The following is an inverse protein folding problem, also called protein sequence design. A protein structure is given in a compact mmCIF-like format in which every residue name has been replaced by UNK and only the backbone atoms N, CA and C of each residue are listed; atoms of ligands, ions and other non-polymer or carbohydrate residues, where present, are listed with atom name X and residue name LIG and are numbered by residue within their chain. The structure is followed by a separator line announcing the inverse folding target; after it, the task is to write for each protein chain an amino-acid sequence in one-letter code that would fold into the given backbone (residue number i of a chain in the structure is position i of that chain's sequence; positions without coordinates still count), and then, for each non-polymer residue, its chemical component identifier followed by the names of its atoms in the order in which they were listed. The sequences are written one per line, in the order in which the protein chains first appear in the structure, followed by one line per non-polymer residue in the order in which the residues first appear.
data_IF_350065845989
#
_entry.id   IF_350065845989
#
_cell.length_a   1.000
_cell.length_b   1.000
_cell.length_c   1.000
_cell.angle_alpha   90.00
_cell.angle_beta   90.00
_cell.angle_gamma   90.00
#
_symmetry.space_group_name_H-M   'P 1'
#
loop_
_entity.id
_entity.type
_entity.pdbx_description
1 polymer ?
#
# COMPACT_ATOMS: atom_id res chain seq x y z
N UNK A 1 -7.33 -9.98 -8.01
CA UNK A 1 -6.38 -11.13 -6.66
C UNK A 1 -7.80 -11.81 -5.79
N UNK A 2 -6.95 -12.31 -5.06
CA UNK A 2 -7.33 -12.50 -3.75
C UNK A 2 -8.37 -12.13 -2.77
N UNK A 3 -7.61 -10.72 -2.66
CA UNK A 3 -8.07 -9.67 -1.77
C UNK A 3 -9.27 -8.61 -2.52
N UNK A 4 -10.62 -9.19 -1.82
CA UNK A 4 -11.25 -8.06 -2.45
C UNK A 4 -11.62 -6.95 -1.53
N UNK A 5 -11.05 -6.45 -0.25
CA UNK A 5 -11.45 -5.33 0.41
C UNK A 5 -10.51 -4.04 -0.07
N UNK A 6 -10.41 -3.60 -1.32
CA UNK A 6 -10.03 -2.91 -1.98
C UNK A 6 -11.70 -2.04 -2.26
N UNK A 7 -12.24 -0.52 -2.00
CA UNK A 7 -12.97 0.51 -1.84
C UNK A 7 -13.31 0.70 -3.13
N UNK A 8 -12.52 0.66 -4.42
CA UNK A 8 -12.92 0.48 -5.31
C UNK A 8 -13.50 -0.87 -6.25
N UNK A 9 -13.99 -1.95 -5.53
CA UNK A 9 -14.67 -3.01 -6.02
C UNK A 9 -15.78 -2.52 -5.45
N UNK A 10 -16.35 -1.87 -4.64
CA UNK A 10 -17.95 -1.55 -4.28
C UNK A 10 -18.27 -0.06 -4.67
N UNK A 11 -17.28 0.61 -4.85
CA UNK A 11 -17.85 1.69 -5.36
C UNK A 11 -19.00 2.60 -6.54
N UNK A 12 -19.47 2.08 -6.67
CA UNK A 12 -19.98 2.37 -8.00
C UNK A 12 -20.68 3.79 -8.51
N UNK A 13 -20.46 4.69 -7.83
CA UNK A 13 -21.01 6.29 -7.72
C UNK A 13 -19.30 6.77 -8.30
N UNK A 14 -18.24 6.39 -8.43
CA UNK A 14 -16.83 7.26 -8.85
C UNK A 14 -16.01 6.43 -9.75
N UNK A 15 -16.07 6.65 -11.67
CA UNK A 15 -15.50 6.02 -12.19
C UNK A 15 -14.17 6.40 -12.35
N UNK A 16 -13.54 7.41 -11.73
CA UNK A 16 -12.64 7.76 -11.51
C UNK A 16 -11.83 6.92 -10.86
N UNK A 17 -12.19 6.22 -9.76
CA UNK A 17 -11.83 4.96 -8.62
C UNK A 17 -11.20 3.92 -9.58
N UNK A 18 -11.36 3.22 -11.19
CA UNK A 18 -10.96 2.14 -11.12
C UNK A 18 -9.41 2.31 -12.02
N UNK A 19 -8.89 2.74 -11.39
CA UNK A 19 -7.20 3.08 -11.66
C UNK A 19 -6.29 1.95 -11.40
N UNK A 20 -6.07 1.19 -11.52
CA UNK A 20 -5.53 -0.05 -11.20
C UNK A 20 -3.85 0.24 -10.48
N UNK A 21 -3.57 1.23 -10.70
CA UNK A 21 -2.22 1.74 -10.63
C UNK A 21 -2.37 1.46 -8.17
N UNK A 22 -3.56 2.41 -8.08
CA UNK A 22 -4.29 2.62 -6.72
C UNK A 22 -4.45 1.60 -5.60
N UNK A 23 -4.94 0.97 -7.20
CA UNK A 23 -5.41 -0.54 -6.27
C UNK A 23 -3.98 -1.57 -5.97
N UNK A 24 -3.42 -1.71 -7.07
CA UNK A 24 -2.32 -2.35 -6.71
C UNK A 24 -1.45 -2.33 -5.69
N UNK A 25 -1.26 -0.64 -5.18
CA UNK A 25 -0.73 -0.08 -4.29
C UNK A 25 -1.58 -0.91 -2.77
N UNK A 26 -2.46 -0.28 -2.72
CA UNK A 26 -3.57 -0.93 -1.43
C UNK A 26 -3.25 -2.82 -1.47
N UNK A 27 -3.18 -3.09 -2.41
CA UNK A 27 -3.07 -4.91 -2.67
C UNK A 27 -1.55 -5.13 -1.79
N UNK A 28 -0.54 -4.23 -2.14
CA UNK A 28 1.08 -4.59 -1.83
C UNK A 28 0.67 -4.09 -0.14
N UNK A 29 0.44 -3.15 -0.29
CA UNK A 29 -0.12 -2.63 1.45
C UNK A 29 -0.82 -3.71 2.68
N UNK A 30 -1.64 -3.71 1.72
CA UNK A 30 -2.77 -4.81 2.42
C UNK A 30 -1.96 -5.98 2.69
N UNK A 31 -1.08 -6.83 1.80
CA UNK A 31 -0.24 -8.16 1.99
C UNK A 31 0.49 -7.50 3.22
N UNK A 32 1.37 -6.62 3.12
CA UNK A 32 2.19 -6.19 3.86
C UNK A 32 1.55 -6.29 5.57
N UNK A 33 -0.02 -5.66 5.44
CA UNK A 33 -0.83 -5.56 6.90
C UNK A 33 -1.04 -6.66 7.20
N UNK A 34 -1.57 -7.96 6.49
CA UNK A 34 -2.12 -9.20 6.88
C UNK A 34 -1.13 -9.46 6.98
N UNK A 35 -0.46 -10.03 6.49
CA UNK A 35 0.88 -10.90 6.21
C UNK A 35 1.84 -10.70 7.55
N UNK A 36 2.12 -10.42 8.59
CA UNK A 36 3.39 -10.12 9.63
C UNK A 36 4.07 -11.21 8.88
N UNK A 37 5.07 -10.79 7.88
CA UNK A 37 6.85 -11.82 7.55
C UNK A 37 7.03 -11.51 9.65
N UNK A 38 6.95 -12.66 10.00
CA UNK A 38 7.71 -13.06 11.25
C UNK A 38 8.21 -11.87 11.96
N UNK A 39 9.06 -11.26 11.57
CA UNK A 39 9.22 -9.87 11.48
C UNK A 39 8.95 -8.51 11.01
N UNK A 40 7.74 -8.19 11.40
CA UNK A 40 6.97 -7.05 11.24
C UNK A 40 8.04 -5.69 11.49
N UNK A 41 9.02 -5.40 10.83
CA UNK A 41 10.09 -4.24 10.98
C UNK A 41 8.60 -3.02 11.08
N UNK A 42 9.04 -2.51 12.38
CA UNK A 42 7.93 -1.39 13.16
C UNK A 42 8.16 -0.35 12.05
N UNK A 43 9.91 0.00 11.18
CA UNK A 43 10.23 1.09 10.18
C UNK A 43 9.12 0.66 9.39
N UNK A 44 8.73 -0.09 8.46
CA UNK A 44 7.46 0.00 7.29
C UNK A 44 6.18 0.50 7.63
N UNK A 45 5.65 0.55 8.95
CA UNK A 45 4.47 1.31 8.96
C UNK A 45 4.06 2.00 8.74
N UNK A 46 4.49 3.23 8.63
CA UNK A 46 4.31 4.65 8.36
C UNK A 46 4.13 4.34 6.91
N UNK A 47 4.81 3.66 5.88
CA UNK A 47 4.96 3.65 4.47
C UNK A 47 3.47 2.87 3.88
N UNK A 48 3.68 1.34 5.06
CA UNK A 48 2.18 0.78 4.52
C UNK A 48 0.70 1.48 4.95
N UNK A 49 0.58 2.34 6.22
CA UNK A 49 -0.47 3.02 6.47
C UNK A 49 -0.95 4.30 5.05
N UNK A 50 0.27 5.04 4.59
CA UNK A 50 -0.46 5.48 3.49
C UNK A 50 -0.49 4.47 2.45
N UNK A 51 0.06 3.43 1.94
CA UNK A 51 -0.53 2.32 0.81
C UNK A 51 -2.10 2.06 1.05
N UNK A 52 -2.38 2.02 2.05
CA UNK A 52 -3.75 1.46 2.64
C UNK A 52 -4.79 1.91 2.91
N UNK A 53 -4.67 3.20 2.47
CA UNK A 53 -5.76 4.40 3.16
C UNK A 53 -7.27 3.81 2.11
N UNK A 54 -8.26 4.37 2.32
CA UNK A 54 -9.60 4.20 1.67
C UNK A 54 -9.85 4.97 0.52
N UNK A 55 -9.02 6.13 0.24
CA UNK A 55 -9.49 6.74 -0.53
C UNK A 55 -8.48 6.64 -2.09
N UNK A 56 -8.63 6.14 -3.02
CA UNK A 56 -7.54 5.68 -3.88
C UNK A 56 -6.89 6.82 -4.04
N UNK A 57 -7.30 7.69 -4.12
CA UNK A 57 -6.58 9.57 -4.59
C UNK A 57 -5.19 9.76 -3.23
N UNK A 58 -5.78 9.34 -2.42
CA UNK A 58 -4.53 9.89 -0.87
C UNK A 58 -3.49 8.86 -0.68
N UNK A 59 -3.32 7.47 -1.96
CA UNK A 59 -2.33 7.03 -1.96
C UNK A 59 -1.39 7.10 -2.38
N UNK A 60 0.26 6.93 -2.05
CA UNK A 60 0.88 7.14 -2.80
C UNK A 60 1.28 6.84 -3.81
N UNK A 61 1.81 7.20 -5.45
CA UNK A 61 2.45 6.62 -6.17
C UNK A 61 3.53 5.51 -5.92
N UNK A 62 3.61 4.39 -7.23
CA UNK A 62 4.72 3.79 -6.48
C UNK A 62 6.25 4.27 -6.03
N UNK A 63 6.74 5.63 -7.18
CA UNK A 63 8.05 6.12 -6.63
C UNK A 63 8.36 6.76 -4.91
N UNK A 64 6.95 7.39 -4.46
CA UNK A 64 6.64 7.52 -3.50
C UNK A 64 6.72 6.38 -2.41
N UNK A 65 6.04 5.06 -2.49
CA UNK A 65 6.42 3.94 -2.33
C UNK A 65 7.86 3.48 -2.35
N UNK A 66 8.56 3.46 -3.10
CA UNK A 66 9.99 2.78 -3.96
C UNK A 66 11.09 3.81 -3.13
N UNK A 67 11.39 4.56 -3.30
CA UNK A 67 12.27 5.67 -2.70
C UNK A 67 12.58 5.50 -1.06
N UNK A 68 11.57 5.49 -0.04
CA UNK A 68 11.14 5.83 0.88
C UNK A 68 11.57 4.26 1.18
N UNK A 69 11.11 3.18 0.89
CA UNK A 69 11.51 1.48 1.02
C UNK A 69 12.57 1.43 0.70
N UNK A 70 14.25 1.88 -0.08
CA UNK A 70 15.10 1.38 -0.06
C UNK A 70 15.65 2.66 0.54
N UNK A 71 15.16 3.71 1.24
CA UNK A 71 15.73 4.38 2.08
C UNK A 71 15.78 3.58 3.46
N UNK A 72 14.75 3.15 3.78
CA UNK A 72 14.40 2.36 4.82
C UNK A 72 15.32 1.08 5.60
N UNK A 73 15.16 -0.01 3.93
CA UNK A 73 16.17 -1.00 3.97
C UNK A 73 17.41 -0.78 3.82
N UNK A 74 18.22 0.24 3.84
CA UNK A 74 19.53 0.33 3.39
C UNK A 74 20.14 0.80 5.00
N UNK A 75 19.22 1.91 5.80
CA UNK A 75 19.59 1.60 7.43
C UNK A 75 19.41 1.03 8.26
N UNK A 76 19.04 -0.49 7.54
CA UNK A 76 19.08 -1.56 8.43
C UNK A 76 20.61 -2.62 8.52
N UNK A 77 21.00 -1.94 7.50
CA UNK A 77 22.43 -2.76 6.81
C UNK A 77 23.81 -2.34 7.80
N UNK A 78 23.28 -1.49 8.74
CA UNK A 78 24.57 -0.70 9.98
C UNK A 78 24.84 -1.72 10.98
#
# INVERSE_FOLDING_TARGET
GADKTATEHYNLEAPMERNPFPTDIYHLGNMIREHPLHVRPNFLRPLVKDMVKENPSDRPIIDKVVIPFDALRKSLSR
#
